data_IF_286436539386
#
_entry.id   IF_286436539386
#
_cell.length_a   1.000
_cell.length_b   1.000
_cell.length_c   1.000
_cell.angle_alpha   90.00
_cell.angle_beta   90.00
_cell.angle_gamma   90.00
#
_symmetry.space_group_name_H-M   'P 1'
#
loop_
_entity.id
_entity.type
_entity.pdbx_description
1 polymer ?
#
# COMPACT_ATOMS: atom_id res chain seq x y z
N UNK A 1 -71.33 49.27 -20.73
CA UNK A 1 -71.48 48.62 -19.88
C UNK A 1 -70.24 48.05 -20.44
N UNK A 2 -69.18 47.82 -19.46
CA UNK A 2 -68.07 47.28 -19.40
C UNK A 2 -67.96 46.33 -18.19
N UNK A 3 -67.33 44.79 -18.37
CA UNK A 3 -67.08 43.64 -17.11
C UNK A 3 -66.40 43.84 -16.18
N UNK A 4 -66.99 43.68 -14.94
CA UNK A 4 -66.41 43.24 -13.78
C UNK A 4 -65.33 42.10 -13.82
N UNK A 5 -63.67 42.17 -13.24
CA UNK A 5 -63.00 40.63 -13.43
C UNK A 5 -62.78 40.58 -12.43
N UNK A 6 -63.31 39.37 -11.96
CA UNK A 6 -63.27 38.79 -10.38
C UNK A 6 -62.11 38.47 -10.17
N UNK A 7 -61.11 38.78 -9.47
CA UNK A 7 -59.70 38.23 -9.11
C UNK A 7 -60.23 37.28 -7.46
N UNK A 8 -60.14 35.81 -8.15
CA UNK A 8 -59.95 34.43 -6.94
C UNK A 8 -58.50 34.67 -6.44
N UNK A 9 -58.31 35.06 -5.02
CA UNK A 9 -57.71 34.49 -4.13
C UNK A 9 -57.88 33.26 -4.23
N UNK A 10 -56.45 31.98 -4.19
CA UNK A 10 -56.11 30.66 -4.19
C UNK A 10 -54.83 30.43 -4.01
N UNK A 11 -54.80 29.74 -2.64
CA UNK A 11 -53.43 29.45 -2.02
C UNK A 11 -52.64 28.50 -3.63
N UNK A 12 -50.90 28.72 -3.21
CA UNK A 12 -50.15 28.23 -4.14
C UNK A 12 -50.01 26.60 -3.83
N UNK A 13 -50.35 26.16 -4.52
CA UNK A 13 -49.83 24.27 -4.81
C UNK A 13 -48.02 24.43 -4.44
N UNK A 14 -48.25 23.90 -2.69
CA UNK A 14 -46.54 23.45 -2.48
C UNK A 14 -46.25 22.55 -3.23
N UNK A 15 -44.97 22.59 -3.64
CA UNK A 15 -44.45 21.40 -4.49
C UNK A 15 -44.01 20.48 -4.05
N UNK A 16 -44.71 19.52 -5.19
CA UNK A 16 -44.53 18.25 -4.86
C UNK A 16 -43.27 17.53 -5.08
N UNK A 17 -42.64 16.72 -4.07
CA UNK A 17 -41.41 16.01 -3.82
C UNK A 17 -41.34 15.32 -4.62
N UNK A 18 -41.03 15.56 -6.01
CA UNK A 18 -40.86 14.21 -7.19
C UNK A 18 -39.53 13.33 -7.04
N UNK A 19 -40.08 11.90 -6.38
CA UNK A 19 -39.33 10.89 -5.96
C UNK A 19 -38.72 10.90 -7.64
N UNK A 20 -37.46 11.22 -7.86
CA UNK A 20 -37.05 10.27 -9.34
C UNK A 20 -35.99 8.62 -9.16
N UNK A 21 -37.03 7.57 -9.13
CA UNK A 21 -36.42 6.71 -9.47
C UNK A 21 -35.05 6.50 -10.49
N UNK A 22 -33.67 6.77 -10.13
CA UNK A 22 -32.27 6.60 -10.50
C UNK A 22 -31.87 5.48 -10.53
N UNK A 23 -32.09 4.84 -12.51
CA UNK A 23 -31.59 3.31 -12.32
C UNK A 23 -30.30 3.30 -11.93
N UNK A 24 -30.19 2.44 -10.88
CA UNK A 24 -28.63 1.96 -10.49
C UNK A 24 -28.08 1.62 -11.32
N UNK A 25 -27.03 2.38 -12.43
CA UNK A 25 -26.62 1.72 -13.35
C UNK A 25 -25.46 2.45 -14.05
N UNK A 26 -24.80 3.47 -13.38
CA UNK A 26 -23.89 3.95 -13.60
C UNK A 26 -23.10 4.50 -12.34
N UNK A 27 -22.29 3.58 -12.31
CA UNK A 27 -20.74 4.07 -11.20
C UNK A 27 -19.98 5.05 -12.04
N UNK A 28 -20.24 6.35 -11.37
CA UNK A 28 -19.02 7.53 -11.64
C UNK A 28 -17.40 6.92 -11.13
N UNK A 29 -17.09 5.76 -11.86
CA UNK A 29 -15.73 5.72 -10.94
C UNK A 29 -14.76 5.56 -12.92
N UNK A 30 -14.14 6.58 -13.20
CA UNK A 30 -13.22 6.61 -14.03
C UNK A 30 -12.51 5.10 -14.00
N UNK A 31 -12.60 3.95 -14.88
CA UNK A 31 -11.70 2.61 -14.45
C UNK A 31 -10.08 3.49 -14.86
N UNK A 32 -9.75 4.38 -15.61
CA UNK A 32 -8.52 4.69 -15.79
C UNK A 32 -7.35 5.58 -14.98
N UNK A 33 -7.83 6.08 -13.99
CA UNK A 33 -7.22 6.62 -12.76
C UNK A 33 -6.02 5.75 -12.61
N UNK A 34 -6.35 4.21 -12.38
CA UNK A 34 -5.24 3.42 -11.22
C UNK A 34 -4.71 2.59 -12.53
N UNK A 35 -5.21 1.96 -13.62
CA UNK A 35 -4.41 1.43 -14.53
C UNK A 35 -3.43 2.45 -14.95
N UNK A 36 -3.18 3.65 -14.94
CA UNK A 36 -1.94 4.42 -15.72
C UNK A 36 -1.50 4.41 -14.34
N UNK A 37 -1.66 4.57 -13.24
CA UNK A 37 -0.48 4.26 -11.96
C UNK A 37 0.00 3.45 -12.21
N UNK A 38 -0.53 2.20 -12.39
CA UNK A 38 0.00 0.48 -12.63
C UNK A 38 0.95 0.49 -14.10
N UNK A 39 0.36 1.43 -15.27
CA UNK A 39 1.45 1.47 -15.88
C UNK A 39 2.64 2.23 -15.34
N UNK A 40 2.48 3.39 -14.37
CA UNK A 40 3.67 4.17 -14.27
C UNK A 40 4.73 3.56 -13.98
N UNK A 41 4.61 2.11 -13.01
CA UNK A 41 5.44 1.41 -12.30
C UNK A 41 6.00 0.24 -13.15
N UNK A 42 5.77 0.10 -14.56
CA UNK A 42 5.85 -0.97 -15.65
C UNK A 42 6.94 0.46 -16.52
N UNK A 43 7.95 -0.52 -16.69
CA UNK A 43 8.67 0.15 -17.89
C UNK A 43 8.65 0.37 -19.25
N UNK A 44 8.62 1.09 -19.95
CA UNK A 44 7.66 1.02 -21.64
C UNK A 44 6.55 1.87 -21.33
N UNK A 45 6.12 2.84 -20.05
CA UNK A 45 4.58 3.23 -19.99
C UNK A 45 4.22 4.29 -21.43
N UNK A 46 5.11 4.77 -21.97
CA UNK A 46 4.67 5.02 -22.98
C UNK A 46 3.84 4.78 -24.26
N UNK A 47 3.99 3.70 -23.94
CA UNK A 47 3.00 2.14 -25.16
C UNK A 47 2.17 1.23 -24.12
N UNK A 48 0.48 1.85 -23.63
CA UNK A 48 -0.20 0.96 -23.09
C UNK A 48 -0.20 -0.31 -23.42
N UNK A 49 -0.43 -0.70 -24.30
CA UNK A 49 -0.02 -2.45 -25.35
C UNK A 49 1.28 -2.96 -24.61
N UNK A 50 2.32 -2.61 -24.50
CA UNK A 50 3.31 -3.22 -24.41
C UNK A 50 3.40 -3.06 -22.20
N UNK A 51 2.94 -2.02 -22.17
CA UNK A 51 3.15 -1.79 -20.25
C UNK A 51 2.20 -2.80 -19.71
N UNK A 52 0.50 -2.92 -20.43
CA UNK A 52 -0.48 -4.28 -19.84
C UNK A 52 0.14 -5.66 -20.49
N UNK A 53 0.77 -5.76 -21.39
CA UNK A 53 1.49 -7.28 -21.73
C UNK A 53 2.49 -7.57 -20.89
N UNK A 54 3.52 -6.70 -20.01
CA UNK A 54 4.60 -6.87 -19.57
C UNK A 54 3.86 -6.87 -17.87
N UNK A 55 2.78 -6.29 -17.70
CA UNK A 55 2.01 -6.29 -16.19
C UNK A 55 2.32 -7.94 -16.13
N UNK A 56 1.61 -8.77 -16.86
CA UNK A 56 1.03 -9.99 -17.09
C UNK A 56 2.41 -11.07 -16.72
N UNK A 57 3.44 -10.64 -17.60
CA UNK A 57 4.76 -11.23 -17.70
C UNK A 57 5.49 -11.08 -16.26
N UNK A 58 5.13 -10.00 -15.65
CA UNK A 58 5.38 -9.80 -14.53
C UNK A 58 5.34 -10.35 -13.26
N UNK A 59 3.75 -10.72 -13.62
CA UNK A 59 3.30 -11.58 -12.57
C UNK A 59 3.47 -13.39 -12.98
N UNK A 60 4.16 -13.45 -13.52
CA UNK A 60 4.75 -14.70 -14.01
C UNK A 60 3.51 -15.53 -15.53
N UNK A 61 2.60 -14.63 -15.75
CA UNK A 61 2.47 -15.53 -16.72
C UNK A 61 3.21 -15.72 -18.36
N UNK A 62 2.89 -16.71 -18.87
CA UNK A 62 3.59 -17.46 -20.06
C UNK A 62 4.00 -16.25 -21.29
N UNK A 63 3.92 -16.22 -22.13
CA UNK A 63 4.14 -15.47 -23.70
C UNK A 63 2.57 -15.61 -24.06
N UNK A 64 2.20 -16.96 -24.00
CA UNK A 64 0.80 -17.23 -24.55
C UNK A 64 -0.35 -16.67 -23.88
N UNK A 65 -0.07 -16.65 -22.61
CA UNK A 65 -1.53 -16.33 -21.48
C UNK A 65 -1.17 -14.92 -21.70
N UNK A 66 -0.15 -14.11 -22.28
CA UNK A 66 -0.21 -12.93 -21.60
C UNK A 66 -0.82 -12.35 -23.21
N UNK A 67 -0.68 -12.73 -24.10
CA UNK A 67 -1.05 -12.57 -25.49
C UNK A 67 -2.41 -12.56 -25.23
N UNK A 68 -3.30 -13.96 -24.71
CA UNK A 68 -4.68 -13.95 -24.67
C UNK A 68 -5.34 -13.20 -23.66
N UNK A 69 -4.98 -12.93 -22.73
CA UNK A 69 -5.55 -11.62 -21.73
C UNK A 69 -5.41 -10.35 -22.12
N UNK A 70 -4.31 -10.02 -22.81
CA UNK A 70 -4.03 -8.55 -23.40
C UNK A 70 -3.92 -8.71 -24.75
N UNK A 71 -5.00 -7.82 -25.49
CA UNK A 71 -5.95 -8.07 -27.10
C UNK A 71 -4.99 -7.81 -28.22
N UNK A 72 -3.56 -8.92 -28.45
CA UNK A 72 -2.37 -8.53 -29.17
C UNK A 72 -1.87 -10.10 -29.21
N UNK A 73 -1.18 -10.14 -30.65
CA UNK A 73 -1.20 -11.70 -31.21
C UNK A 73 0.66 -11.55 -31.05
N UNK A 74 0.78 -12.72 -31.04
CA UNK A 74 1.98 -13.42 -30.63
C UNK A 74 3.24 -12.58 -31.74
N UNK A 75 2.85 -12.53 -33.15
CA UNK A 75 3.04 -11.57 -34.24
C UNK A 75 3.50 -10.55 -33.39
N UNK A 76 2.67 -9.61 -33.17
CA UNK A 76 3.09 -8.20 -32.56
C UNK A 76 4.30 -8.38 -31.73
N UNK A 77 4.04 -9.32 -30.46
CA UNK A 77 5.10 -9.41 -29.33
C UNK A 77 6.43 -9.42 -30.50
N UNK A 78 6.74 -10.31 -31.29
CA UNK A 78 7.62 -10.99 -32.25
C UNK A 78 8.43 -9.31 -32.98
N UNK A 79 7.51 -8.75 -33.40
CA UNK A 79 7.60 -7.54 -34.00
C UNK A 79 8.37 -6.58 -33.08
N UNK A 80 7.97 -6.12 -31.63
CA UNK A 80 8.58 -5.76 -30.66
C UNK A 80 9.79 -6.15 -30.03
N UNK A 81 9.89 -7.35 -30.43
CA UNK A 81 11.19 -7.89 -29.83
C UNK A 81 12.11 -7.61 -30.69
N UNK A 82 11.94 -7.35 -32.26
CA UNK A 82 12.65 -7.19 -32.80
C UNK A 82 12.85 -5.45 -33.54
N UNK A 83 11.80 -4.77 -33.40
CA UNK A 83 12.06 -3.49 -33.43
C UNK A 83 12.35 -2.61 -32.15
N UNK A 84 12.23 -3.11 -30.68
CA UNK A 84 12.43 -2.67 -29.79
C UNK A 84 13.30 -2.98 -28.76
N UNK A 85 14.59 -3.20 -28.32
CA UNK A 85 15.65 -4.04 -27.87
C UNK A 85 15.75 -3.79 -26.42
N UNK A 86 14.68 -2.90 -25.94
CA UNK A 86 14.53 -2.64 -24.60
C UNK A 86 13.51 -3.40 -23.99
N UNK A 87 12.57 -3.48 -24.76
CA UNK A 87 11.82 -3.89 -24.43
C UNK A 87 11.83 -5.46 -24.97
N UNK A 88 12.58 -5.87 -25.63
CA UNK A 88 13.08 -7.39 -25.43
C UNK A 88 13.68 -7.90 -24.38
N UNK A 89 14.57 -6.76 -23.67
CA UNK A 89 15.06 -6.73 -22.40
C UNK A 89 14.59 -6.76 -21.33
N UNK A 90 13.08 -5.97 -21.13
CA UNK A 90 11.86 -6.42 -19.98
C UNK A 90 11.57 -7.64 -20.20
N UNK A 91 11.11 -8.30 -21.01
CA UNK A 91 10.49 -9.32 -20.78
C UNK A 91 11.34 -10.62 -21.29
N UNK A 92 12.48 -10.58 -20.74
CA UNK A 92 13.15 -11.88 -21.11
C UNK A 92 14.60 -11.58 -19.89
N UNK A 93 15.05 -12.99 -19.46
CA UNK A 93 16.45 -13.22 -18.29
C UNK A 93 16.13 -11.89 -17.13
N UNK A 94 17.47 -11.43 -16.83
CA UNK A 94 17.29 -10.38 -15.32
C UNK A 94 16.45 -9.38 -15.32
N UNK A 95 15.93 -8.69 -16.75
CA UNK A 95 15.17 -7.55 -16.19
C UNK A 95 13.87 -8.19 -16.04
N UNK A 96 13.61 -9.42 -16.43
CA UNK A 96 12.36 -9.67 -16.19
C UNK A 96 12.10 -10.53 -14.92
N UNK A 97 13.21 -11.43 -14.32
CA UNK A 97 13.32 -11.87 -12.99
C UNK A 97 13.24 -10.37 -11.87
N UNK A 98 13.89 -9.07 -12.07
CA UNK A 98 13.41 -8.19 -11.50
C UNK A 98 12.26 -7.37 -11.41
N UNK A 99 11.52 -7.50 -12.47
CA UNK A 99 9.65 -7.37 -12.65
C UNK A 99 9.55 -8.60 -11.70
N UNK A 100 9.25 -9.92 -11.58
CA UNK A 100 8.74 -10.62 -10.74
C UNK A 100 9.28 -10.18 -9.25
N UNK A 101 10.18 -9.68 -9.05
CA UNK A 101 10.51 -9.70 -7.81
C UNK A 101 10.34 -8.52 -7.31
N UNK A 102 10.25 -7.66 -7.52
CA UNK A 102 9.91 -5.75 -7.34
C UNK A 102 8.45 -5.40 -8.00
N UNK A 103 7.75 -5.44 -9.07
CA UNK A 103 6.34 -5.23 -9.42
C UNK A 103 5.34 -6.45 -9.21
N UNK A 104 5.40 -7.27 -9.32
CA UNK A 104 4.73 -8.13 -9.02
C UNK A 104 3.62 -8.02 -8.52
N UNK A 105 4.31 -7.99 -7.26
CA UNK A 105 3.60 -7.65 -5.42
C UNK A 105 2.87 -6.64 -5.64
N UNK A 106 2.87 -5.51 -5.85
CA UNK A 106 2.88 -4.10 -5.89
C UNK A 106 1.28 -4.22 -7.25
N UNK A 107 1.46 -4.67 -8.46
CA UNK A 107 0.64 -5.12 -9.07
C UNK A 107 -0.15 -5.98 -8.75
N UNK A 108 -0.75 -6.89 -7.83
CA UNK A 108 -1.24 -8.25 -7.66
C UNK A 108 -1.90 -7.26 -6.11
N UNK A 109 -1.63 -6.34 -5.73
CA UNK A 109 -1.94 -5.90 -4.35
C UNK A 109 -3.08 -5.03 -4.81
N UNK A 110 -2.35 -3.76 -5.79
CA UNK A 110 -3.44 -2.85 -6.46
C UNK A 110 -4.42 -3.04 -7.10
N UNK A 111 -3.95 -4.00 -7.52
CA UNK A 111 -5.59 -5.34 -8.66
C UNK A 111 -6.33 -5.65 -7.54
N UNK A 112 -5.93 -6.20 -6.05
CA UNK A 112 -7.19 -6.45 -5.20
C UNK A 112 -7.63 -5.52 -4.56
N UNK A 113 -6.82 -4.51 -4.37
CA UNK A 113 -7.28 -3.82 -3.33
C UNK A 113 -8.28 -2.68 -4.31
N UNK A 114 -8.35 -2.53 -5.82
CA UNK A 114 -9.35 -1.93 -6.15
C UNK A 114 -10.31 -2.75 -6.47
N UNK A 115 -10.00 -3.90 -6.88
CA UNK A 115 -11.90 -4.95 -6.55
C UNK A 115 -12.39 -5.41 -5.19
N UNK A 116 -11.30 -5.34 -4.28
CA UNK A 116 -12.17 -4.86 -3.00
C UNK A 116 -12.95 -3.57 -2.61
N UNK A 117 -12.29 -2.59 -3.18
CA UNK A 117 -13.10 -1.27 -3.39
C UNK A 117 -14.47 -1.52 -4.15
N UNK A 118 -14.29 -2.40 -5.05
CA UNK A 118 -15.43 -2.20 -6.05
C UNK A 118 -16.64 -3.22 -5.22
N UNK A 119 -16.10 -4.24 -4.62
CA UNK A 119 -17.28 -5.44 -3.84
C UNK A 119 -18.07 -4.28 -2.91
N UNK A 120 -17.11 -3.49 -1.49
CA UNK A 120 -17.35 -2.39 -0.85
C UNK A 120 -18.13 -1.73 -1.44
N UNK A 121 -18.49 -0.86 -2.30
CA UNK A 121 -19.44 -0.30 -2.86
C UNK A 121 -20.50 -0.88 -3.34
N UNK A 122 -20.89 -2.14 -3.85
CA UNK A 122 -21.91 -2.90 -3.78
C UNK A 122 -22.51 -2.58 -2.72
N UNK A 123 -21.87 -4.07 -1.50
CA UNK A 123 -22.28 -4.07 -0.21
C UNK A 123 -22.56 -2.49 0.34
N UNK A 124 -22.49 -1.67 -0.05
CA UNK A 124 -22.80 -0.31 1.24
C UNK A 124 -24.28 -0.52 0.58
N UNK A 125 -24.52 -0.70 -0.99
CA UNK A 125 -25.84 -0.33 -1.55
C UNK A 125 -26.47 -1.51 -0.48
N UNK A 126 -26.42 -2.54 -0.42
CA UNK A 126 -27.57 -3.59 0.16
C UNK A 126 -27.12 -2.91 1.60
N UNK A 127 -26.34 -3.19 2.14
CA UNK A 127 -26.66 -2.46 3.54
C UNK A 127 -27.37 -1.34 3.70
N UNK A 128 -26.70 -0.31 3.37
CA UNK A 128 -27.63 0.84 2.92
C UNK A 128 -29.37 0.71 3.09
N UNK A 129 -29.72 -0.13 2.30
CA UNK A 129 -30.89 -0.63 2.09
C UNK A 129 -31.49 -1.02 3.12
N UNK A 130 -30.68 -1.84 3.95
CA UNK A 130 -31.21 -2.58 4.73
C UNK A 130 -31.32 -2.13 6.37
N UNK A 131 -30.52 -0.87 6.66
CA UNK A 131 -30.51 -0.20 7.86
C UNK A 131 -32.09 0.33 7.65
N UNK A 132 -32.78 1.08 5.99
CA UNK A 132 -33.44 1.50 6.13
C UNK A 132 -34.86 0.87 6.33
N UNK A 133 -34.78 -0.22 5.98
CA UNK A 133 -36.26 -1.23 5.50
C UNK A 133 -35.48 -2.34 5.40
N UNK A 134 -35.42 -3.67 6.08
CA UNK A 134 -35.11 -4.82 5.72
C UNK A 134 -36.40 -5.87 4.82
N UNK A 135 -37.47 -5.25 4.89
CA UNK A 135 -38.49 -5.92 4.38
C UNK A 135 -38.12 -5.60 2.47
N UNK A 136 -37.94 -4.08 2.21
CA UNK A 136 -37.81 -4.07 0.98
C UNK A 136 -36.64 -4.63 0.14
N UNK A 137 -35.43 -5.10 0.76
CA UNK A 137 -34.81 -6.05 -0.12
C UNK A 137 -35.48 -7.12 -0.87
N UNK A 138 -34.68 -7.50 -2.17
CA UNK A 138 -35.38 -8.59 -3.13
C UNK A 138 -34.14 -9.45 -2.50
N UNK A 139 -35.15 -10.79 -3.02
CA UNK A 139 -34.10 -11.94 -2.28
C UNK A 139 -32.94 -12.25 -2.53
N UNK A 140 -32.15 -11.78 -3.54
CA UNK A 140 -30.80 -11.65 -4.07
C UNK A 140 -30.02 -10.73 -3.21
N UNK A 141 -30.63 -9.51 -3.08
CA UNK A 141 -30.20 -8.79 -1.83
C UNK A 141 -30.06 -8.99 -0.68
N UNK A 142 -31.09 -10.07 -0.33
CA UNK A 142 -30.91 -11.01 1.47
C UNK A 142 -30.34 -11.63 1.27
N UNK A 143 -29.70 -12.33 0.15
CA UNK A 143 -28.83 -13.75 0.02
C UNK A 143 -27.41 -12.64 0.25
N UNK A 144 -26.90 -11.77 -0.59
CA UNK A 144 -25.71 -11.35 -0.50
C UNK A 144 -25.59 -10.31 0.64
N UNK A 145 -26.71 -10.09 1.69
CA UNK A 145 -26.11 -9.61 2.95
C UNK A 145 -26.29 -10.51 3.77
N UNK A 146 -26.86 -11.78 3.79
CA UNK A 146 -26.28 -13.14 4.68
C UNK A 146 -25.18 -12.94 4.22
N UNK A 147 -24.40 -13.07 3.47
CA UNK A 147 -22.92 -13.52 3.23
C UNK A 147 -21.79 -12.57 3.70
N UNK A 148 -22.56 -10.77 3.20
CA UNK A 148 -21.83 -9.69 3.49
C UNK A 148 -21.38 -9.83 5.40
N UNK A 149 -22.66 -9.99 6.50
CA UNK A 149 -22.56 -10.03 7.53
C UNK A 149 -21.53 -11.38 8.58
N UNK A 150 -21.38 -12.58 7.43
CA UNK A 150 -20.31 -13.43 7.95
C UNK A 150 -18.86 -12.52 8.09
N UNK A 151 -18.69 -11.38 7.78
CA UNK A 151 -17.39 -11.25 7.50
C UNK A 151 -17.04 -9.50 8.07
N UNK A 152 -18.10 -9.73 9.16
CA UNK A 152 -18.21 -8.35 10.02
C UNK A 152 -17.74 -9.35 11.63
N UNK A 153 -16.68 -9.84 11.28
CA UNK A 153 -16.40 -10.54 12.68
C UNK A 153 -14.80 -9.43 12.95
N UNK A 154 -14.49 -9.53 14.51
CA UNK A 154 -13.33 -8.99 15.29
C UNK A 154 -11.78 -9.68 14.40
N UNK A 155 -11.74 -10.83 13.48
CA UNK A 155 -11.19 -11.42 12.89
C UNK A 155 -10.90 -11.00 11.70
N UNK A 156 -11.70 -10.89 10.75
CA UNK A 156 -12.03 -10.28 9.46
C UNK A 156 -11.11 -8.78 9.58
N UNK A 157 -11.96 -7.87 10.80
CA UNK A 157 -11.11 -6.81 10.90
C UNK A 157 -9.88 -6.62 11.10
N UNK A 158 -9.22 -7.50 11.68
CA UNK A 158 -8.12 -7.68 11.83
C UNK A 158 -7.16 -8.25 10.76
N UNK A 159 -7.83 -8.61 9.77
CA UNK A 159 -6.87 -9.29 8.49
C UNK A 159 -7.11 -8.54 7.93
N UNK A 160 -8.18 -7.39 7.60
CA UNK A 160 -8.34 -6.56 7.06
C UNK A 160 -7.31 -5.30 6.91
N UNK A 161 -6.77 -5.25 8.11
CA UNK A 161 -6.20 -4.06 9.03
C UNK A 161 -4.94 -4.04 8.70
N UNK A 162 -4.48 -5.41 8.48
CA UNK A 162 -3.36 -6.14 8.60
C UNK A 162 -2.95 -6.30 6.52
N UNK A 163 -4.02 -6.26 6.05
CA UNK A 163 -4.04 -6.37 4.39
C UNK A 163 -3.36 -4.91 4.11
N UNK A 164 -3.77 -4.07 4.66
CA UNK A 164 -4.20 -2.40 4.83
C UNK A 164 -2.71 -1.65 5.18
N UNK A 165 -1.98 -2.23 5.66
CA UNK A 165 -1.07 -2.03 5.95
C UNK A 165 -0.07 -1.86 5.63
N UNK A 166 1.25 -0.77 4.77
CA UNK A 166 2.04 -0.85 4.08
C UNK A 166 3.16 -1.45 4.43
N UNK A 167 3.58 -2.91 4.02
CA UNK A 167 4.47 -3.80 4.50
C UNK A 167 5.72 -2.86 4.63
N UNK A 168 6.33 -2.50 5.41
CA UNK A 168 7.47 -1.89 6.44
C UNK A 168 8.83 -1.45 5.42
N UNK A 169 8.93 -2.86 4.21
CA UNK A 169 9.97 -2.60 3.20
C UNK A 169 9.70 -1.91 2.29
N UNK A 170 8.17 -1.87 1.84
CA UNK A 170 8.07 -1.41 0.41
C UNK A 170 7.84 -0.29 0.74
N UNK A 171 8.98 0.94 -0.06
CA UNK A 171 8.98 2.51 0.02
C UNK A 171 7.90 2.54 -1.30
N UNK A 172 7.73 4.11 -0.81
CA UNK A 172 6.50 4.39 -2.02
C UNK A 172 7.41 4.99 -3.15
N UNK A 173 6.33 5.06 -4.11
CA UNK A 173 7.20 5.44 -5.29
C UNK A 173 7.97 6.91 -5.72
N UNK A 174 9.44 6.84 -5.65
CA UNK A 174 10.11 8.10 -5.77
C UNK A 174 11.36 7.94 -4.58
N UNK A 175 10.56 7.24 -3.35
CA UNK A 175 11.83 7.26 -2.13
C UNK A 175 12.94 6.33 -2.35
N UNK A 176 14.01 7.10 -2.46
CA UNK A 176 15.33 6.30 -2.59
C UNK A 176 15.30 5.87 -0.72
N UNK A 177 15.98 4.55 -0.10
CA UNK A 177 16.66 4.62 0.81
C UNK A 177 17.86 5.23 0.91
N UNK A 178 17.80 6.53 0.86
CA UNK A 178 19.57 6.33 1.64
C UNK A 178 19.95 5.99 2.65
N UNK A 179 20.79 4.88 1.85
CA UNK A 179 21.71 3.88 2.86
C UNK A 179 22.36 5.05 3.78
N UNK A 180 21.96 5.57 5.00
CA UNK A 180 22.49 6.51 5.91
C UNK A 180 23.86 5.55 6.17
N UNK A 181 24.95 5.34 5.82
CA UNK A 181 26.11 4.76 6.29
C UNK A 181 26.75 5.31 7.60
N UNK A 182 26.19 5.14 8.20
CA UNK A 182 26.68 5.40 10.19
C UNK A 182 28.36 5.35 9.97
N UNK A 183 29.60 6.14 9.75
CA UNK A 183 30.55 5.43 9.89
C UNK A 183 31.17 5.96 11.20
N UNK A 184 31.71 5.28 12.14
CA UNK A 184 32.08 4.78 13.39
C UNK A 184 33.84 4.73 13.04
N UNK A 185 34.24 5.98 13.21
CA UNK A 185 35.85 6.12 13.37
C UNK A 185 36.20 5.97 12.12
N UNK A 186 35.84 6.41 10.89
CA UNK A 186 36.30 5.80 9.39
C UNK A 186 36.06 4.80 8.90
N UNK A 187 35.00 3.56 9.01
CA UNK A 187 35.42 2.75 8.54
C UNK A 187 33.44 1.90 8.28
N UNK A 188 33.51 1.70 7.08
CA UNK A 188 32.33 1.77 6.53
C UNK A 188 31.43 0.88 7.16
N UNK A 189 30.20 0.19 7.84
CA UNK A 189 29.88 -0.55 8.46
C UNK A 189 28.23 -1.06 7.33
N UNK A 190 28.77 -2.23 6.29
CA UNK A 190 27.13 -1.90 5.30
C UNK A 190 26.77 -3.30 5.64
N UNK A 191 26.49 -4.16 6.20
CA UNK A 191 26.06 -5.75 7.32
C UNK A 191 25.56 -5.52 8.42
N UNK A 192 24.14 -6.13 8.59
CA UNK A 192 23.76 -5.99 9.88
C UNK A 192 24.57 -6.95 10.86
N UNK A 193 25.23 -7.73 10.74
CA UNK A 193 26.00 -8.64 11.86
C UNK A 193 27.34 -7.56 11.77
N UNK A 194 27.67 -6.48 11.28
CA UNK A 194 28.58 -5.80 11.52
C UNK A 194 28.69 -4.72 11.90
N UNK A 195 27.01 -4.03 12.13
CA UNK A 195 26.73 -3.08 12.89
C UNK A 195 26.22 -3.77 14.30
N UNK A 196 26.52 -4.86 14.76
CA UNK A 196 25.73 -5.04 15.43
C UNK A 196 27.40 -5.39 16.28
N UNK A 197 28.19 -5.72 15.93
CA UNK A 197 29.41 -5.80 16.51
C UNK A 197 30.26 -4.49 16.70
N UNK A 198 29.79 -3.70 15.50
CA UNK A 198 30.34 -2.28 15.58
C UNK A 198 29.61 -1.46 16.89
N UNK A 199 28.03 -1.86 17.52
CA UNK A 199 27.55 -1.67 18.46
C UNK A 199 28.01 -2.08 19.81
N UNK A 200 28.69 -3.06 19.76
CA UNK A 200 29.01 -3.42 21.37
C UNK A 200 30.18 -3.00 21.15
N UNK A 201 31.31 -3.02 20.34
CA UNK A 201 32.34 -2.24 20.38
C UNK A 201 32.42 -0.57 21.17
N UNK A 202 31.33 0.28 20.45
CA UNK A 202 30.90 1.20 20.78
C UNK A 202 30.62 1.30 22.56
N UNK A 203 29.51 0.22 22.88
CA UNK A 203 29.09 0.08 24.35
C UNK A 203 30.46 -0.05 25.50
N UNK A 204 31.25 -0.99 24.93
CA UNK A 204 32.95 -1.32 25.35
C UNK A 204 33.03 -0.54 25.99
N UNK A 205 33.49 0.58 24.47
CA UNK A 205 34.03 1.89 24.83
C UNK A 205 33.38 2.82 25.41
N UNK A 206 32.37 2.73 25.52
CA UNK A 206 31.39 3.75 26.18
C UNK A 206 31.73 3.36 28.30
N UNK A 207 31.56 2.20 28.49
CA UNK A 207 31.76 1.72 29.87
C UNK A 207 32.54 1.95 29.96
N UNK A 208 33.49 1.81 29.48
CA UNK A 208 35.50 1.60 29.78
C UNK A 208 35.96 3.41 30.05
N UNK A 209 35.32 4.02 29.37
CA UNK A 209 35.45 5.19 29.57
C UNK A 209 34.66 5.63 30.97
N UNK A 210 33.38 5.20 30.74
CA UNK A 210 32.49 5.85 32.48
C UNK A 210 33.67 5.19 33.62
N UNK A 211 34.05 3.68 33.65
CA UNK A 211 34.67 3.63 34.50
C UNK A 211 36.10 4.32 34.58
N UNK A 212 36.83 4.69 33.36
CA UNK A 212 37.83 5.77 33.96
C UNK A 212 37.14 6.82 34.39
N UNK A 213 36.47 7.72 34.16
CA UNK A 213 35.62 8.85 34.43
C UNK A 213 35.64 8.92 36.32
N UNK A 214 34.76 7.55 36.04
CA UNK A 214 34.28 7.52 38.04
C UNK A 214 35.78 6.73 38.61
N UNK A 215 37.02 6.46 38.56
CA UNK A 215 38.17 6.24 38.68
C UNK A 215 38.58 7.50 39.19
N UNK A 216 39.00 8.43 37.91
CA UNK A 216 39.31 9.63 37.57
C UNK A 216 38.83 10.55 38.79
N UNK A 217 37.32 10.11 39.01
CA UNK A 217 36.65 11.47 40.14
C UNK A 217 37.34 10.73 41.82
N UNK A 218 37.27 9.13 42.04
CA UNK A 218 37.56 8.67 43.19
C UNK A 218 39.73 8.87 43.42
N UNK A 219 40.17 9.45 42.47
CA UNK A 219 41.66 9.97 42.66
C UNK A 219 41.31 11.37 43.40
N UNK A 220 40.65 12.21 42.63
CA UNK A 220 40.37 13.32 42.73
C UNK A 220 39.30 14.17 44.05
N UNK A 221 38.55 12.74 44.59
CA UNK A 221 38.05 13.25 46.02
C UNK A 221 39.26 12.46 47.18
N UNK A 222 40.07 11.80 46.81
CA UNK A 222 41.35 11.66 48.02
C UNK A 222 42.96 12.45 47.75
N UNK A 223 42.33 13.58 47.59
CA UNK A 223 43.96 14.29 47.54
C UNK A 223 45.19 13.85 48.48
N UNK A 224 45.54 12.93 49.48
CA UNK A 224 46.66 12.85 49.96
C UNK A 224 46.72 10.93 50.10
N UNK A 225 48.21 11.51 49.36
CA UNK A 225 49.32 10.23 49.40
C UNK A 225 49.60 9.85 51.08
N UNK A 226 49.17 8.66 51.01
CA UNK A 226 49.65 7.81 52.63
C UNK A 226 49.23 7.66 53.55
N UNK A 227 47.42 7.00 53.43
CA UNK A 227 47.13 6.19 54.86
C UNK A 227 46.85 4.74 53.64
N UNK A 228 47.15 4.42 54.70
CA UNK A 228 46.68 2.27 54.45
C UNK A 228 45.65 2.31 54.83
N UNK A 229 44.41 1.76 54.06
CA UNK A 229 43.26 1.21 53.97
C UNK A 229 42.98 0.20 54.64
N UNK A 230 42.17 0.63 56.13
CA UNK A 230 41.81 -0.25 57.07
C UNK A 230 40.40 -0.81 56.55
N UNK A 231 40.66 -2.16 56.42
CA UNK A 231 39.35 -2.48 55.95
C UNK A 231 38.65 -3.63 57.14
N UNK A 232 37.38 -4.17 57.68
CA UNK A 232 37.05 -5.04 58.42
C UNK A 232 36.74 -6.12 57.17
N UNK A 233 37.27 -7.39 57.60
CA UNK A 233 37.05 -8.17 57.41
C UNK A 233 35.88 -9.17 58.21
N UNK A 234 34.24 -9.35 57.57
CA UNK A 234 33.47 -9.92 58.18
C UNK A 234 33.39 -11.23 57.51
N UNK A 235 33.40 -12.41 58.69
CA UNK A 235 33.33 -13.85 57.95
C UNK A 235 31.57 -13.99 57.73
#
# INVERSE_FOLDING_TARGET
>A
MPELVSIQSGPKPEPEHSVQVVESGKSDIEPDDYEEMLRARIPLGNNPRKASYLSYRAAGFSVRESCALVPVTFGTVKAWRRDDEEFRGWESGEKLSWLQSNVAHDLTQMEFMRNFRLCLRLDKKVLYRAALSLESLTPKEMEILKVIRKHYTPQDIIAVQRALQPEPDHLPPGSYRETLTVTVEGTVVETENARRVAARELLDNFESGKRALAAAELVEKNPEPGKPLEGEVIN
#
